data_IF_714606575442
#
_entry.id   IF_714606575442
#
_cell.length_a   1.000
_cell.length_b   1.000
_cell.length_c   1.000
_cell.angle_alpha   90.00
_cell.angle_beta   90.00
_cell.angle_gamma   90.00
#
_symmetry.space_group_name_H-M   'P 1'
#
loop_
_entity.id
_entity.type
_entity.pdbx_description
1 polymer ?
#
# COMPACT_ATOMS: atom_id res chain seq x y z
N UNK A 1 -3.18 -33.81 52.83
CA UNK A 1 -3.05 -31.78 52.92
C UNK A 1 -3.87 -31.55 51.67
N UNK A 2 -4.72 -30.82 51.30
CA UNK A 2 -5.47 -30.27 50.11
C UNK A 2 -5.02 -29.04 50.04
N UNK A 3 -4.45 -29.24 48.49
CA UNK A 3 -4.08 -28.03 47.93
C UNK A 3 -4.76 -27.94 46.43
N UNK A 4 -6.12 -27.24 46.49
CA UNK A 4 -7.19 -27.01 45.27
C UNK A 4 -6.71 -26.31 44.45
N UNK A 5 -6.57 -26.49 43.07
CA UNK A 5 -6.14 -25.62 42.17
C UNK A 5 -7.33 -24.22 41.48
N UNK A 6 -6.83 -23.74 42.52
CA UNK A 6 -8.09 -22.32 42.04
C UNK A 6 -7.83 -21.54 40.73
N UNK A 7 -8.26 -22.25 39.49
CA UNK A 7 -8.36 -21.60 38.35
C UNK A 7 -9.48 -20.93 38.38
N UNK A 8 -9.12 -19.21 38.28
CA UNK A 8 -9.65 -18.06 38.42
C UNK A 8 -10.71 -18.50 37.09
N UNK A 9 -11.63 -18.34 37.47
CA UNK A 9 -13.04 -19.01 36.79
C UNK A 9 -13.32 -17.46 35.96
N UNK A 10 -12.88 -16.85 35.15
CA UNK A 10 -13.20 -15.88 34.22
C UNK A 10 -14.95 -16.08 33.83
N UNK A 11 -15.78 -16.29 34.63
CA UNK A 11 -17.07 -15.52 34.61
C UNK A 11 -17.74 -14.58 33.48
N UNK A 12 -17.31 -14.64 32.37
CA UNK A 12 -17.63 -13.47 31.17
C UNK A 12 -19.42 -13.85 31.26
N UNK A 13 -20.06 -13.85 32.38
CA UNK A 13 -21.45 -13.76 31.78
C UNK A 13 -22.26 -12.80 31.36
N UNK A 14 -21.92 -12.63 29.68
CA UNK A 14 -22.28 -11.88 28.70
C UNK A 14 -24.25 -11.62 29.33
N UNK A 15 -24.67 -11.20 30.38
CA UNK A 15 -25.63 -11.08 30.53
C UNK A 15 -26.39 -9.73 29.85
N UNK A 16 -27.39 -9.59 29.04
CA UNK A 16 -27.89 -8.65 29.08
C UNK A 16 -27.04 -6.77 28.42
N UNK A 17 -26.23 -6.82 27.31
CA UNK A 17 -25.99 -5.81 26.43
C UNK A 17 -26.01 -4.56 27.52
N UNK A 18 -25.13 -4.45 28.41
CA UNK A 18 -24.67 -4.30 29.46
C UNK A 18 -23.63 -2.54 29.30
N UNK A 19 -24.60 -1.77 28.37
CA UNK A 19 -24.13 -0.27 28.18
C UNK A 19 -23.65 0.41 28.89
N UNK A 20 -22.09 0.79 28.50
CA UNK A 20 -21.46 1.28 30.10
C UNK A 20 -20.71 2.42 29.54
N UNK A 21 -20.49 3.17 29.40
CA UNK A 21 -20.01 4.54 28.79
C UNK A 21 -19.36 5.55 29.68
N UNK A 22 -18.25 6.20 29.77
CA UNK A 22 -17.76 7.03 30.71
C UNK A 22 -17.82 8.35 30.21
N UNK A 23 -18.25 9.77 30.58
CA UNK A 23 -18.06 11.00 29.61
C UNK A 23 -18.03 12.08 31.28
N UNK A 24 -16.82 12.62 30.45
CA UNK A 24 -16.19 13.95 31.85
C UNK A 24 -16.10 13.33 32.92
N UNK A 25 -16.40 11.97 33.68
CA UNK A 25 -16.41 11.42 34.95
C UNK A 25 -17.45 10.81 35.03
N UNK A 26 -18.65 10.66 34.09
CA UNK A 26 -19.62 10.55 34.82
C UNK A 26 -20.06 9.18 33.78
N UNK A 27 -20.56 8.38 34.67
CA UNK A 27 -20.86 7.05 33.97
C UNK A 27 -22.19 7.45 33.85
N UNK A 28 -22.43 6.64 32.25
CA UNK A 28 -23.56 6.58 31.86
C UNK A 28 -24.36 5.40 31.72
N UNK A 29 -24.97 5.02 31.70
CA UNK A 29 -25.99 3.18 31.46
C UNK A 29 -26.90 3.77 30.82
N UNK A 30 -27.84 4.95 30.48
CA UNK A 30 -28.47 5.02 29.34
C UNK A 30 -28.27 5.75 28.19
N UNK A 31 -28.35 4.79 27.01
CA UNK A 31 -27.67 5.03 25.48
C UNK A 31 -28.16 6.58 24.71
N UNK A 32 -29.47 6.93 25.24
CA UNK A 32 -30.05 8.44 24.51
C UNK A 32 -29.40 9.35 25.66
N UNK A 33 -28.97 9.27 27.42
CA UNK A 33 -28.35 10.18 27.71
C UNK A 33 -26.71 10.40 27.55
N UNK A 34 -26.20 8.94 27.30
CA UNK A 34 -24.46 8.56 26.62
C UNK A 34 -25.12 9.81 25.48
N UNK A 35 -25.49 9.74 24.57
CA UNK A 35 -25.56 10.29 23.03
C UNK A 35 -25.69 12.49 23.44
N UNK A 36 -26.55 12.08 24.46
CA UNK A 36 -26.78 13.72 24.56
C UNK A 36 -25.32 14.27 25.02
N UNK A 37 -24.68 12.99 26.28
CA UNK A 37 -23.36 14.08 26.69
C UNK A 37 -22.14 13.80 25.79
N UNK A 38 -22.04 13.12 24.79
CA UNK A 38 -21.24 12.85 23.49
C UNK A 38 -21.68 14.21 23.04
N UNK A 39 -22.83 14.74 22.21
CA UNK A 39 -23.27 15.93 21.79
C UNK A 39 -23.10 17.61 22.43
N UNK A 40 -23.09 17.59 23.84
CA UNK A 40 -22.74 18.57 24.59
C UNK A 40 -20.71 18.33 24.86
N UNK A 41 -20.10 17.40 24.52
CA UNK A 41 -18.72 17.47 24.82
C UNK A 41 -18.08 18.02 22.93
N UNK A 42 -19.09 17.99 22.05
CA UNK A 42 -18.74 18.46 20.62
C UNK A 42 -19.06 19.79 20.92
N UNK A 43 -19.95 20.30 21.92
CA UNK A 43 -20.12 21.67 21.69
C UNK A 43 -18.95 22.60 22.00
N UNK A 44 -18.94 21.66 22.83
CA UNK A 44 -17.43 22.57 24.33
C UNK A 44 -16.60 22.21 23.42
N UNK A 45 -15.76 21.20 22.83
CA UNK A 45 -14.59 21.00 22.03
C UNK A 45 -14.48 21.40 20.64
N UNK A 46 -14.11 22.83 20.47
CA UNK A 46 -13.88 23.21 18.88
C UNK A 46 -12.49 23.43 18.69
N UNK A 47 -11.64 22.97 19.40
CA UNK A 47 -10.41 22.80 19.33
C UNK A 47 -9.78 21.41 17.88
N UNK A 48 -8.86 21.88 17.43
CA UNK A 48 -8.09 21.21 16.62
C UNK A 48 -7.74 19.57 17.74
N UNK A 49 -7.39 20.11 18.35
CA UNK A 49 -6.09 19.26 19.28
C UNK A 49 -7.59 17.96 19.83
N UNK A 50 -6.98 16.86 19.61
CA UNK A 50 -7.37 16.01 20.78
C UNK A 50 -7.66 16.24 22.07
N UNK A 51 -8.37 16.23 22.94
CA UNK A 51 -9.51 16.37 23.93
C UNK A 51 -9.67 14.99 24.78
N UNK A 52 -9.51 14.83 25.66
CA UNK A 52 -9.67 13.57 26.18
C UNK A 52 -11.26 13.61 27.16
N UNK A 53 -12.21 13.25 26.46
CA UNK A 53 -13.79 13.25 26.66
C UNK A 53 -14.01 11.84 28.02
N UNK A 54 -13.26 10.70 28.32
CA UNK A 54 -13.42 9.84 28.59
C UNK A 54 -13.47 8.43 28.27
N UNK A 55 -14.44 7.59 28.83
CA UNK A 55 -13.81 5.89 28.36
C UNK A 55 -15.23 5.08 27.52
N UNK A 56 -15.25 4.03 26.83
CA UNK A 56 -16.15 3.32 26.99
C UNK A 56 -15.56 1.86 26.11
N UNK A 57 -16.04 0.54 26.66
CA UNK A 57 -15.87 -0.55 26.47
C UNK A 57 -14.49 -0.56 26.97
N UNK A 58 -13.27 0.08 27.70
CA UNK A 58 -12.19 0.03 27.93
C UNK A 58 -10.79 0.79 27.49
N UNK A 59 -11.63 1.60 26.21
CA UNK A 59 -10.61 2.17 25.13
C UNK A 59 -10.95 3.62 25.72
N UNK A 60 -9.90 4.49 25.86
CA UNK A 60 -9.84 5.89 26.23
C UNK A 60 -10.24 6.65 24.98
N UNK A 61 -11.63 7.75 25.31
CA UNK A 61 -11.84 7.96 23.58
C UNK A 61 -11.62 9.94 24.07
N UNK A 62 -10.52 10.32 22.86
CA UNK A 62 -10.44 11.79 22.64
C UNK A 62 -11.51 12.06 21.45
N UNK A 63 -11.55 13.58 21.82
CA UNK A 63 -12.45 14.38 20.68
C UNK A 63 -11.92 15.36 20.03
N UNK A 64 -11.63 16.15 18.74
CA UNK A 64 -11.08 16.92 18.10
C UNK A 64 -11.87 17.15 16.75
N UNK A 65 -12.13 18.38 16.61
CA UNK A 65 -12.93 19.27 16.17
C UNK A 65 -12.03 19.43 14.47
N UNK A 66 -12.47 18.86 13.55
CA UNK A 66 -11.55 19.79 11.95
C UNK A 66 -12.43 20.96 11.57
N UNK A 67 -11.98 22.24 11.68
CA UNK A 67 -12.56 23.28 11.30
C UNK A 67 -12.52 23.37 9.27
N UNK A 68 -11.78 22.76 8.90
CA UNK A 68 -11.96 22.54 7.38
C UNK A 68 -13.46 22.18 6.95
N UNK A 69 -13.78 20.90 7.61
CA UNK A 69 -14.99 20.11 7.18
C UNK A 69 -16.23 20.49 8.26
N UNK A 70 -15.89 21.06 8.97
CA UNK A 70 -16.73 21.66 10.12
C UNK A 70 -17.43 19.92 11.22
N UNK A 71 -16.40 19.39 11.05
CA UNK A 71 -16.43 17.83 11.25
C UNK A 71 -16.09 17.33 13.22
N UNK A 72 -16.92 17.07 13.90
CA UNK A 72 -16.25 16.41 15.21
C UNK A 72 -15.79 14.88 14.73
N UNK A 73 -14.72 14.69 14.99
CA UNK A 73 -13.92 13.10 14.73
C UNK A 73 -13.95 12.26 16.28
N UNK A 74 -14.04 11.42 16.84
CA UNK A 74 -14.14 10.93 18.07
C UNK A 74 -13.38 10.00 18.11
N UNK A 75 -11.67 9.80 18.79
CA UNK A 75 -10.61 8.60 18.31
C UNK A 75 -10.47 7.76 19.58
N UNK A 76 -11.19 6.66 19.66
CA UNK A 76 -11.16 5.46 20.65
C UNK A 76 -9.43 5.25 20.26
N UNK A 77 -8.69 4.78 21.61
CA UNK A 77 -7.46 5.00 21.80
C UNK A 77 -7.31 3.51 22.91
N UNK A 78 -6.99 2.46 21.88
CA UNK A 78 -6.11 1.54 22.88
C UNK A 78 -5.16 0.68 22.34
N UNK A 79 -5.16 -0.30 22.11
CA UNK A 79 -3.63 -0.77 21.25
C UNK A 79 -3.74 -0.50 19.85
N UNK A 80 -4.57 -0.37 19.65
CA UNK A 80 -4.76 0.60 17.85
C UNK A 80 -5.72 1.88 18.19
N UNK A 81 -5.92 2.72 17.45
CA UNK A 81 -6.39 4.03 17.22
C UNK A 81 -7.81 3.86 16.46
N UNK A 82 -9.13 4.02 16.81
CA UNK A 82 -10.00 3.93 16.03
C UNK A 82 -11.21 5.63 15.92
N UNK A 83 -11.33 5.69 14.62
CA UNK A 83 -12.05 6.76 14.22
C UNK A 83 -13.61 6.99 13.83
N UNK A 84 -14.03 7.43 14.83
CA UNK A 84 -15.83 7.57 13.90
C UNK A 84 -15.82 9.26 14.37
N UNK A 85 -16.76 9.51 13.10
CA UNK A 85 -16.92 10.37 12.53
C UNK A 85 -18.84 10.70 13.72
N UNK A 86 -18.43 11.92 14.07
CA UNK A 86 -19.72 12.29 15.06
C UNK A 86 -20.74 13.45 14.23
N UNK A 87 -21.66 13.13 14.02
CA UNK A 87 -22.75 13.91 13.23
C UNK A 87 -23.69 14.50 14.40
N UNK A 88 -25.02 14.74 14.27
CA UNK A 88 -25.84 15.62 15.05
C UNK A 88 -26.82 14.98 15.81
N UNK A 89 -26.90 13.66 15.51
CA UNK A 89 -27.66 12.28 15.95
C UNK A 89 -27.01 11.73 17.43
N UNK A 90 -27.68 12.00 18.57
CA UNK A 90 -27.50 11.52 19.79
C UNK A 90 -27.32 9.88 19.28
N UNK A 91 -27.76 9.50 19.06
CA UNK A 91 -28.21 7.67 19.06
C UNK A 91 -27.28 7.46 17.93
N UNK A 92 -27.49 8.10 16.72
CA UNK A 92 -26.83 7.95 15.50
C UNK A 92 -24.90 7.86 15.67
N UNK A 93 -24.51 8.30 16.64
CA UNK A 93 -23.31 8.72 17.31
C UNK A 93 -22.76 7.32 17.76
N UNK A 94 -23.52 7.12 18.95
CA UNK A 94 -23.62 5.89 19.10
C UNK A 94 -23.40 4.27 18.56
N UNK A 95 -24.05 4.35 17.83
CA UNK A 95 -24.00 3.35 16.17
C UNK A 95 -22.90 3.61 15.65
N UNK A 96 -22.76 4.85 15.18
CA UNK A 96 -21.41 5.31 14.74
C UNK A 96 -20.23 4.68 15.70
N UNK A 97 -19.90 4.79 16.32
CA UNK A 97 -18.92 4.27 17.35
C UNK A 97 -18.94 2.92 17.60
N UNK A 98 -20.12 2.29 17.71
CA UNK A 98 -20.28 0.90 18.21
C UNK A 98 -19.34 0.05 16.96
N UNK A 99 -19.81 0.44 15.79
CA UNK A 99 -19.75 0.22 13.88
C UNK A 99 -18.51 0.42 13.87
N UNK A 100 -17.58 0.73 14.22
CA UNK A 100 -16.34 1.63 14.38
C UNK A 100 -15.24 0.32 15.44
N UNK A 101 -15.68 0.00 16.53
CA UNK A 101 -15.37 -0.79 17.42
C UNK A 101 -15.56 -2.59 16.46
N UNK A 102 -16.78 -3.03 16.38
CA UNK A 102 -16.98 -3.93 15.31
C UNK A 102 -16.04 -4.09 14.12
N UNK A 103 -15.73 -3.45 13.38
CA UNK A 103 -14.78 -2.95 12.87
C UNK A 103 -13.41 -3.76 12.93
N UNK A 104 -13.53 -3.93 13.71
CA UNK A 104 -11.70 -4.26 14.98
C UNK A 104 -11.74 -5.50 14.17
N UNK A 105 -12.49 -6.43 14.43
CA UNK A 105 -12.93 -7.66 14.13
C UNK A 105 -12.28 -8.06 12.47
N UNK A 106 -13.58 -7.90 12.00
CA UNK A 106 -12.84 -7.73 10.65
C UNK A 106 -11.30 -7.20 9.97
N UNK A 107 -11.01 -6.18 10.32
CA UNK A 107 -9.44 -5.59 10.43
C UNK A 107 -8.21 -6.79 10.70
N UNK A 108 -9.08 -7.43 11.94
CA UNK A 108 -7.94 -8.59 12.60
C UNK A 108 -8.11 -9.80 11.42
N UNK A 109 -9.20 -9.97 11.05
CA UNK A 109 -9.08 -11.26 10.52
C UNK A 109 -8.38 -10.99 8.51
N UNK A 110 -9.13 -9.60 8.33
CA UNK A 110 -8.08 -9.11 7.00
C UNK A 110 -6.19 -9.07 7.19
N UNK A 111 -5.67 -8.53 8.29
CA UNK A 111 -4.47 -8.80 8.78
C UNK A 111 -4.44 -9.83 8.85
N UNK A 112 -4.58 -11.24 9.50
CA UNK A 112 -4.60 -12.53 9.31
C UNK A 112 -4.08 -13.31 7.72
N UNK A 113 -5.09 -13.23 7.26
CA UNK A 113 -5.37 -13.51 5.83
C UNK A 113 -4.38 -12.56 4.79
N UNK A 114 -3.76 -11.46 5.58
CA UNK A 114 -2.60 -10.75 4.40
C UNK A 114 -1.22 -11.92 4.97
N UNK A 115 -1.27 -11.69 6.27
CA UNK A 115 -0.06 -12.71 6.57
C UNK A 115 0.15 -14.07 6.31
N UNK A 116 -0.63 -14.83 6.48
CA UNK A 116 -1.02 -15.95 5.91
C UNK A 116 -0.64 -16.13 3.96
N UNK A 117 -0.93 -14.92 2.99
CA UNK A 117 -1.06 -14.56 2.02
C UNK A 117 0.43 -14.56 1.46
N UNK A 118 0.99 -13.69 2.39
CA UNK A 118 2.83 -13.80 2.74
C UNK A 118 3.60 -14.77 2.74
N UNK A 119 2.96 -15.99 3.79
CA UNK A 119 3.62 -16.87 4.39
C UNK A 119 3.71 -18.37 3.26
N UNK A 120 2.40 -18.07 2.30
CA UNK A 120 2.21 -18.75 0.93
C UNK A 120 3.09 -18.46 0.02
N UNK A 121 3.00 -16.84 -0.43
CA UNK A 121 4.01 -16.06 -0.95
C UNK A 121 5.55 -16.67 -1.23
N UNK A 122 6.04 -16.57 0.03
CA UNK A 122 7.44 -17.22 0.44
C UNK A 122 8.09 -18.57 0.23
N UNK A 123 6.40 -19.23 0.51
CA UNK A 123 6.90 -20.91 0.35
C UNK A 123 6.85 -20.93 -1.07
N UNK A 124 6.12 -20.45 -1.53
CA UNK A 124 5.73 -20.37 -3.27
C UNK A 124 7.24 -19.67 -4.17
N UNK A 125 7.50 -18.48 -3.53
CA UNK A 125 9.19 -18.29 -3.83
C UNK A 125 10.52 -18.98 -3.66
N UNK A 126 10.26 -19.35 -2.64
CA UNK A 126 11.79 -20.65 -2.35
C UNK A 126 11.36 -21.76 -2.82
N UNK A 127 10.06 -22.49 -3.44
CA UNK A 127 10.15 -23.52 -3.92
C UNK A 127 10.61 -23.25 -5.87
N UNK A 128 10.40 -21.81 -6.13
CA UNK A 128 10.43 -21.48 -7.80
C UNK A 128 11.92 -20.97 -7.44
N UNK A 129 13.02 -20.58 -6.14
CA UNK A 129 14.23 -20.09 -6.54
C UNK A 129 15.23 -21.67 -5.89
N UNK A 130 14.73 -22.53 -5.56
CA UNK A 130 14.99 -24.20 -6.00
C UNK A 130 14.93 -24.66 -6.96
N UNK A 131 14.12 -24.23 -8.02
CA UNK A 131 13.76 -24.32 -8.96
C UNK A 131 15.00 -24.15 -10.37
N UNK A 132 16.13 -25.01 -10.59
CA UNK A 132 16.79 -24.85 -11.33
C UNK A 132 16.52 -23.73 -13.07
N UNK A 133 17.39 -22.94 -13.24
CA UNK A 133 17.22 -22.45 -14.22
C UNK A 133 17.13 -23.08 -15.54
N UNK A 134 16.29 -23.20 -16.53
CA UNK A 134 15.69 -24.26 -17.54
C UNK A 134 16.93 -23.44 -18.54
N UNK A 135 17.18 -22.19 -18.73
CA UNK A 135 18.52 -21.91 -19.44
C UNK A 135 19.87 -21.34 -18.88
N UNK A 136 20.41 -22.30 -17.90
CA UNK A 136 21.44 -22.14 -17.38
C UNK A 136 22.67 -22.84 -18.33
N UNK A 137 22.57 -23.81 -18.95
CA UNK A 137 23.58 -24.43 -20.02
C UNK A 137 23.53 -23.56 -20.65
N UNK A 138 22.36 -23.09 -21.99
CA UNK A 138 22.07 -21.91 -22.87
C UNK A 138 22.73 -20.85 -22.66
N UNK A 139 22.60 -20.29 -21.02
CA UNK A 139 23.28 -18.90 -20.78
C UNK A 139 24.92 -19.14 -20.50
N UNK A 140 25.50 -20.18 -19.90
CA UNK A 140 26.82 -20.44 -19.58
C UNK A 140 27.46 -20.61 -20.93
N UNK A 141 27.10 -21.33 -21.95
CA UNK A 141 27.41 -21.59 -23.40
C UNK A 141 27.37 -20.05 -23.78
N UNK A 142 26.65 -19.77 -23.87
CA UNK A 142 26.67 -18.04 -24.39
C UNK A 142 27.23 -16.58 -24.02
N UNK A 143 27.94 -17.35 -22.64
CA UNK A 143 28.75 -16.88 -21.60
C UNK A 143 29.81 -17.00 -22.17
N UNK A 144 30.16 -18.04 -22.37
CA UNK A 144 31.66 -19.06 -22.91
C UNK A 144 32.02 -17.73 -24.52
N UNK A 145 30.87 -18.48 -24.75
CA UNK A 145 31.21 -18.01 -26.78
C UNK A 145 31.33 -16.16 -26.42
N UNK A 146 30.71 -15.92 -25.83
CA UNK A 146 31.11 -14.04 -25.52
C UNK A 146 32.26 -13.73 -24.98
N UNK A 147 32.88 -14.58 -23.98
CA UNK A 147 33.84 -13.81 -23.52
C UNK A 147 35.52 -14.84 -24.50
N UNK A 148 35.21 -15.61 -25.38
CA UNK A 148 35.89 -15.91 -26.48
C UNK A 148 35.84 -14.90 -27.45
N UNK A 149 34.87 -14.40 -27.92
CA UNK A 149 34.56 -13.64 -28.90
C UNK A 149 35.12 -12.05 -28.45
N UNK A 150 35.13 -11.51 -26.74
CA UNK A 150 35.93 -10.49 -26.30
C UNK A 150 37.04 -10.59 -26.56
N UNK A 151 37.73 -11.66 -25.84
CA UNK A 151 38.86 -11.93 -26.12
C UNK A 151 39.32 -11.83 -27.45
N UNK A 152 38.96 -12.60 -28.09
CA UNK A 152 39.47 -12.04 -29.82
C UNK A 152 39.52 -10.47 -30.40
N UNK A 153 38.58 -9.98 -29.85
CA UNK A 153 37.97 -8.95 -30.43
C UNK A 153 39.35 -7.75 -29.89
N UNK A 154 39.10 -8.36 -28.16
CA UNK A 154 40.46 -7.13 -27.64
C UNK A 154 41.39 -7.20 -28.06
N UNK A 155 41.49 -8.29 -28.25
CA UNK A 155 43.25 -8.73 -29.15
C UNK A 155 43.38 -8.06 -30.37
N UNK A 156 42.27 -7.86 -30.83
CA UNK A 156 42.30 -7.14 -32.42
C UNK A 156 42.48 -5.42 -32.10
N UNK A 157 41.78 -5.20 -31.06
CA UNK A 157 41.90 -3.99 -30.59
C UNK A 157 43.07 -3.34 -29.73
N UNK A 158 43.80 -4.29 -29.76
CA UNK A 158 45.05 -3.89 -29.25
C UNK A 158 45.92 -4.26 -30.30
N UNK A 159 45.97 -4.88 -31.36
CA UNK A 159 46.81 -4.59 -32.74
C UNK A 159 46.76 -3.94 -33.30
N UNK A 160 45.04 -2.95 -33.15
CA UNK A 160 45.29 -1.84 -33.88
C UNK A 160 45.32 -0.33 -33.11
N UNK A 161 45.74 -0.75 -31.89
CA UNK A 161 46.24 0.33 -31.16
C UNK A 161 47.81 0.37 -31.86
N UNK A 162 47.95 1.93 -32.27
CA UNK A 162 49.34 2.13 -33.34
C UNK A 162 49.87 2.62 -32.04
N UNK A 163 51.20 2.19 -32.76
CA UNK A 163 52.44 3.17 -31.77
C UNK A 163 52.21 4.80 -31.82
N UNK A 164 52.51 4.78 -30.76
CA UNK A 164 52.03 6.86 -30.57
C UNK A 164 53.03 7.15 -31.76
N UNK A 165 52.92 8.00 -32.56
CA UNK A 165 53.72 8.48 -33.25
C UNK A 165 52.95 9.96 -33.80
N UNK A 166 53.22 11.26 -33.69
CA UNK A 166 52.28 12.41 -34.19
C UNK A 166 51.98 12.48 -35.79
N UNK A 167 50.58 12.20 -35.71
CA UNK A 167 49.97 13.60 -36.46
C UNK A 167 48.89 13.77 -36.92
N UNK A 168 48.22 14.42 -37.68
CA UNK A 168 46.50 15.67 -36.92
C UNK A 168 46.06 15.01 -37.91
N UNK A 169 44.56 14.78 -38.08
CA UNK A 169 43.30 15.47 -38.62
C UNK A 169 41.81 14.66 -38.18
N UNK A 170 40.88 15.23 -38.21
CA UNK A 170 39.50 15.43 -37.84
C UNK A 170 38.74 14.52 -37.23
N UNK A 171 38.60 15.59 -35.89
CA UNK A 171 37.09 14.79 -34.97
C UNK A 171 35.76 14.64 -36.14
N UNK A 172 35.92 13.59 -36.50
CA UNK A 172 34.06 13.55 -37.42
C UNK A 172 33.73 13.04 -36.17
N UNK A 173 33.39 14.39 -35.60
CA UNK A 173 31.53 13.98 -34.47
C UNK A 173 30.44 12.85 -35.24
N UNK A 174 30.66 11.63 -34.48
CA UNK A 174 29.66 11.18 -34.69
C UNK A 174 27.87 11.62 -34.17
N UNK A 175 27.06 11.93 -35.13
CA UNK A 175 25.65 12.78 -34.44
C UNK A 175 24.92 12.15 -33.78
N UNK A 176 24.52 13.00 -32.75
CA UNK A 176 23.90 11.98 -31.46
C UNK A 176 22.39 11.58 -32.20
N UNK A 177 22.15 10.36 -31.92
CA UNK A 177 20.43 9.63 -32.35
C UNK A 177 19.50 10.48 -31.28
N UNK A 178 20.15 11.34 -30.12
CA UNK A 178 18.87 12.35 -29.57
C UNK A 178 18.61 13.81 -29.98
N UNK A 179 19.42 13.86 -30.76
CA UNK A 179 18.94 15.43 -31.77
C UNK A 179 18.19 14.43 -33.04
N UNK A 180 18.18 13.43 -33.43
CA UNK A 180 17.20 12.99 -34.42
C UNK A 180 15.99 12.60 -34.04
N UNK A 181 15.85 12.39 -32.75
CA UNK A 181 14.53 11.87 -31.69
C UNK A 181 13.75 13.34 -32.05
N UNK A 182 14.32 14.45 -31.86
CA UNK A 182 14.30 15.69 -31.72
C UNK A 182 13.02 16.55 -32.44
N UNK A 183 13.30 16.19 -33.85
CA UNK A 183 12.93 16.75 -35.27
C UNK A 183 11.55 15.91 -35.70
N UNK A 184 10.23 16.67 -35.89
CA UNK A 184 9.24 15.82 -35.86
C UNK A 184 9.01 15.25 -37.26
N UNK A 185 8.38 14.45 -37.57
CA UNK A 185 8.45 13.73 -38.80
C UNK A 185 7.80 14.51 -40.26
N UNK A 186 8.64 14.28 -41.19
CA UNK A 186 8.54 15.18 -42.30
C UNK A 186 7.52 14.85 -43.22
N UNK A 187 6.22 15.65 -43.34
CA UNK A 187 4.95 15.42 -43.96
C UNK A 187 5.63 15.24 -45.50
N UNK A 188 4.61 14.20 -46.14
CA UNK A 188 5.11 12.86 -46.93
C UNK A 188 4.63 14.09 -48.76
N UNK A 189 5.36 13.52 -49.74
CA UNK A 189 4.54 13.52 -51.22
C UNK A 189 4.39 12.34 -51.66
N UNK A 190 3.70 12.53 -52.51
CA UNK A 190 3.23 10.92 -53.53
C UNK A 190 3.93 10.48 -54.50
N UNK A 191 4.15 9.49 -54.84
CA UNK A 191 4.41 8.94 -56.09
C UNK A 191 2.82 8.01 -57.12
N UNK A 192 3.30 7.89 -58.56
CA UNK A 192 1.76 8.01 -59.25
C UNK A 192 1.36 6.88 -59.52
N UNK A 193 0.00 6.53 -60.21
CA UNK A 193 -0.24 5.81 -60.71
C UNK A 193 0.02 5.28 -61.97
N UNK A 194 -0.10 3.61 -62.43
CA UNK A 194 -0.25 3.28 -63.29
C UNK A 194 -1.19 1.91 -63.25
N UNK A 195 -1.97 1.05 -64.57
CA UNK A 195 -2.76 0.58 -64.15
C UNK A 195 -2.77 -0.36 -66.03
N UNK A 196 -3.42 -1.48 -66.63
CA UNK A 196 -4.58 -2.18 -66.16
C UNK A 196 -3.61 -3.77 -65.20
N UNK A 197 -4.41 -4.91 -65.20
CA UNK A 197 -5.72 -5.40 -65.35
C UNK A 197 -5.98 -6.90 -64.83
N UNK A 198 -7.63 -7.04 -64.87
CA UNK A 198 -8.20 -9.01 -64.85
C UNK A 198 -6.70 -9.92 -64.80
N UNK A 199 -7.87 -11.00 -64.20
CA UNK A 199 -8.80 -11.72 -64.26
C UNK A 199 -9.99 -12.45 -63.37
N UNK A 200 -10.60 -12.41 -63.29
CA UNK A 200 -11.75 -13.68 -62.31
C UNK A 200 -10.96 -15.18 -62.85
N UNK A 201 -10.72 -16.14 -61.78
CA UNK A 201 -12.11 -16.63 -61.16
C UNK A 201 -11.87 -17.69 -60.27
N UNK A 202 -13.37 -17.89 -59.84
CA UNK A 202 -13.50 -18.95 -58.71
C UNK A 202 -12.68 -19.54 -57.42
#
# INVERSE_FOLDING_TARGET
MTLAEHTPKVQNEFGKDDFKITIKGDILTDKDNAGAAILEACKEVKNSDPVEIGSYKGFTMYLSYAAFGNEHTLTLKGAMSHTAKLGLDSRGNLTRIDNALNGMQGRLQAVQKELENLYNQQAAAKIEVQKPFVQEQELKDKIARLVILDNELNMSAMRSAPSRDTEVVAKRVRPSILDSLKQPPPKGSMHPQKSKSEREER
#
